data_IF_230413643828
#
_entry.id   IF_230413643828
#
_cell.length_a   1.000
_cell.length_b   1.000
_cell.length_c   1.000
_cell.angle_alpha   90.00
_cell.angle_beta   90.00
_cell.angle_gamma   90.00
#
_symmetry.space_group_name_H-M   'P 1'
#
loop_
_entity.id
_entity.type
_entity.pdbx_description
1 polymer ?
#
# COMPACT_ATOMS: atom_id res chain seq x y z
N UNK A 1 -18.65 -5.98 -3.31
CA UNK A 1 -18.38 -5.04 -3.05
C UNK A 1 -17.70 -3.95 -3.81
N UNK A 2 -18.06 -3.20 -4.84
CA UNK A 2 -17.14 -2.31 -5.53
C UNK A 2 -16.48 -0.93 -4.47
N UNK A 3 -14.66 -1.38 -4.79
CA UNK A 3 -14.11 -0.51 -3.65
C UNK A 3 -14.45 1.16 -4.05
N UNK A 4 -14.11 1.25 -4.91
CA UNK A 4 -14.24 2.85 -5.85
C UNK A 4 -13.37 3.42 -5.35
N UNK A 5 -11.71 2.92 -5.18
CA UNK A 5 -10.34 3.02 -5.07
C UNK A 5 -9.82 3.68 -6.34
N UNK A 6 -9.02 4.22 -6.37
CA UNK A 6 -8.26 5.04 -7.15
C UNK A 6 -6.40 5.11 -6.49
N UNK A 7 -5.14 4.24 -7.26
CA UNK A 7 -4.72 4.79 -6.07
C UNK A 7 -3.37 4.59 -7.53
N UNK A 8 -2.25 5.05 -6.83
CA UNK A 8 -1.17 4.85 -7.67
C UNK A 8 -0.23 3.50 -7.65
N UNK A 9 0.12 3.07 -8.38
CA UNK A 9 0.53 1.50 -8.49
C UNK A 9 2.44 1.92 -8.51
N UNK A 10 3.20 1.62 -8.16
CA UNK A 10 4.85 1.11 -7.89
C UNK A 10 4.81 0.57 -9.49
N UNK A 11 6.29 0.37 -9.86
CA UNK A 11 6.88 -0.72 -10.60
C UNK A 11 7.29 -1.88 -9.48
N UNK A 12 6.87 -2.76 -9.95
CA UNK A 12 6.99 -3.51 -8.88
C UNK A 12 8.68 -4.79 -9.12
N UNK A 13 9.38 -4.30 -8.28
CA UNK A 13 10.95 -4.66 -8.04
C UNK A 13 10.90 -6.03 -7.19
N UNK A 14 12.51 -6.77 -7.50
CA UNK A 14 12.19 -7.47 -6.69
C UNK A 14 12.48 -7.70 -5.17
N UNK A 15 13.36 -6.16 -4.78
CA UNK A 15 13.82 -6.03 -4.03
C UNK A 15 12.08 -5.48 -2.88
N UNK A 16 11.52 -4.82 -3.35
CA UNK A 16 9.73 -4.99 -2.93
C UNK A 16 9.51 -6.26 -2.74
N UNK A 17 9.22 -6.87 -3.38
CA UNK A 17 8.69 -8.75 -3.36
C UNK A 17 9.58 -9.24 -2.42
N UNK A 18 10.53 -8.87 -2.30
CA UNK A 18 11.63 -10.19 -1.49
C UNK A 18 11.53 -9.28 0.27
N UNK A 19 11.07 -8.09 0.16
CA UNK A 19 10.78 -7.04 1.26
C UNK A 19 9.68 -7.54 2.03
N UNK A 20 8.28 -7.81 0.74
CA UNK A 20 7.20 -8.19 1.23
C UNK A 20 6.82 -9.85 2.25
N UNK A 21 8.05 -10.87 1.68
CA UNK A 21 7.96 -12.26 1.85
C UNK A 21 8.64 -12.26 2.91
N UNK A 22 10.37 -11.55 3.22
CA UNK A 22 10.40 -11.28 4.16
C UNK A 22 9.89 -11.13 5.50
N UNK A 23 8.57 -10.18 5.15
CA UNK A 23 8.20 -9.46 6.69
C UNK A 23 7.05 -11.20 7.35
N UNK A 24 6.34 -11.49 5.57
CA UNK A 24 5.24 -11.97 6.05
C UNK A 24 6.39 -13.59 6.80
N UNK A 25 7.29 -14.14 6.26
CA UNK A 25 8.20 -15.61 7.39
C UNK A 25 8.39 -14.71 8.17
N UNK A 26 9.01 -13.40 9.16
CA UNK A 26 9.09 -13.16 10.10
C UNK A 26 7.93 -12.90 10.96
N UNK A 27 6.72 -12.89 10.63
CA UNK A 27 5.65 -12.62 11.60
C UNK A 27 4.61 -13.96 11.28
N UNK A 28 4.84 -15.19 10.47
CA UNK A 28 4.42 -16.08 10.25
C UNK A 28 3.43 -16.68 11.21
N UNK A 29 4.76 -17.13 12.15
CA UNK A 29 3.64 -17.45 13.90
C UNK A 29 2.35 -16.70 14.40
N UNK A 30 2.36 -15.35 14.09
CA UNK A 30 0.79 -14.32 14.42
C UNK A 30 -0.01 -14.49 13.02
N UNK A 31 0.17 -15.22 12.18
CA UNK A 31 -0.70 -15.27 10.76
C UNK A 31 -2.06 -16.05 11.70
N UNK A 32 -2.84 -15.75 11.90
CA UNK A 32 -3.95 -16.20 12.35
C UNK A 32 -5.02 -16.70 10.87
N UNK A 33 -5.02 -17.24 10.46
CA UNK A 33 -5.80 -17.35 8.98
C UNK A 33 -6.70 -16.35 8.72
N UNK A 34 -6.43 -15.69 8.27
CA UNK A 34 -7.75 -14.92 7.13
C UNK A 34 -6.84 -14.60 5.92
N UNK A 35 -7.54 -15.33 4.78
CA UNK A 35 -6.79 -15.26 3.23
C UNK A 35 -7.10 -14.02 3.09
N UNK A 36 -5.53 -13.08 3.85
CA UNK A 36 -5.24 -11.49 3.44
C UNK A 36 -4.85 -11.47 2.00
N UNK A 37 -5.25 -10.39 1.31
CA UNK A 37 -4.89 -9.82 -0.44
C UNK A 37 -3.87 -9.52 -0.05
N UNK A 38 -3.29 -9.28 1.04
CA UNK A 38 -1.54 -8.85 1.48
C UNK A 38 -0.31 -10.12 1.77
N UNK A 39 -1.20 -11.66 1.45
CA UNK A 39 -0.19 -12.46 1.16
C UNK A 39 0.40 -12.11 0.12
N UNK A 40 2.18 -12.88 0.58
CA UNK A 40 2.79 -13.24 -0.60
C UNK A 40 2.06 -13.57 -1.89
N UNK A 41 2.38 -13.00 -3.25
CA UNK A 41 1.58 -13.45 -4.52
C UNK A 41 0.53 -12.88 -4.73
N UNK A 42 -0.52 -12.16 -4.01
CA UNK A 42 -1.89 -11.93 -3.55
C UNK A 42 -1.67 -10.35 -3.58
N UNK A 43 -0.81 -10.01 -2.85
CA UNK A 43 -0.46 -8.21 -3.13
C UNK A 43 -0.09 -7.55 -4.15
N UNK A 44 -0.65 -6.77 -3.95
CA UNK A 44 -1.01 -6.01 -5.52
C UNK A 44 -0.09 -4.10 -4.41
N UNK A 45 0.75 -4.24 -4.80
CA UNK A 45 1.59 -2.87 -4.28
C UNK A 45 0.72 -1.44 -4.25
N UNK A 46 0.71 -0.68 -4.15
CA UNK A 46 -0.27 0.59 -4.34
C UNK A 46 -0.20 1.52 -3.08
N UNK A 47 -0.41 3.13 -3.95
CA UNK A 47 -0.47 4.31 -2.42
C UNK A 47 -1.88 4.65 -2.91
N UNK A 48 -3.33 4.27 -2.07
CA UNK A 48 -4.31 4.61 -2.25
C UNK A 48 -4.57 6.39 -2.01
N UNK A 49 -5.02 7.06 -3.36
CA UNK A 49 -5.29 8.24 -3.60
C UNK A 49 -6.68 8.59 -2.80
N UNK A 50 -7.68 8.15 -3.34
CA UNK A 50 -8.91 8.11 -3.01
C UNK A 50 -9.74 6.01 -2.72
N UNK A 51 -10.41 6.27 -1.78
CA UNK A 51 -11.44 5.17 -2.02
C UNK A 51 -12.78 5.88 -1.53
N UNK A 52 -13.64 4.28 -1.97
CA UNK A 52 -15.19 4.61 -1.26
C UNK A 52 -15.60 5.51 -2.54
N UNK A 53 -15.05 5.74 -3.66
CA UNK A 53 -15.51 6.88 -4.46
C UNK A 53 -17.31 6.37 -5.72
N UNK A 54 -18.20 6.94 -5.30
CA UNK A 54 -19.21 6.50 -6.75
C UNK A 54 -18.41 6.81 -7.96
N UNK A 55 -19.38 5.95 -8.23
CA UNK A 55 -18.56 5.77 -9.79
C UNK A 55 -17.84 7.06 -10.21
N UNK A 56 -18.60 8.05 -10.49
CA UNK A 56 -18.78 9.36 -10.91
C UNK A 56 -17.52 10.24 -10.52
N UNK A 57 -17.49 9.90 -9.65
CA UNK A 57 -16.39 10.82 -8.50
C UNK A 57 -14.99 9.75 -8.51
N UNK A 58 -15.09 8.87 -9.16
CA UNK A 58 -13.96 7.97 -9.24
C UNK A 58 -13.97 8.02 -10.67
N UNK A 59 -14.43 8.57 -11.64
CA UNK A 59 -14.15 8.58 -12.88
C UNK A 59 -13.85 10.22 -13.20
N UNK A 60 -14.16 11.45 -12.52
CA UNK A 60 -13.43 12.45 -12.16
C UNK A 60 -12.08 12.65 -11.90
N UNK A 61 -12.05 12.03 -10.86
CA UNK A 61 -10.28 11.86 -10.00
C UNK A 61 -9.76 11.08 -11.16
N UNK A 62 -9.59 10.29 -11.87
CA UNK A 62 -9.20 9.59 -12.20
C UNK A 62 -8.50 10.53 -13.89
N UNK A 63 -9.69 11.38 -14.05
CA UNK A 63 -9.02 12.12 -15.37
C UNK A 63 -8.37 13.28 -14.46
N UNK A 64 -8.64 14.24 -13.75
CA UNK A 64 -7.92 14.68 -12.72
C UNK A 64 -6.53 14.13 -13.05
N UNK A 65 -6.10 13.22 -11.72
CA UNK A 65 -5.09 12.43 -11.87
C UNK A 65 -3.90 12.41 -13.33
N UNK A 66 -4.98 11.73 -14.16
CA UNK A 66 -4.04 11.45 -15.40
C UNK A 66 -3.80 12.42 -16.44
N UNK A 67 -4.19 13.61 -15.51
CA UNK A 67 -3.38 15.00 -16.51
C UNK A 67 -2.44 15.83 -15.43
N UNK A 68 -2.39 15.92 -14.22
CA UNK A 68 -1.61 16.35 -13.29
C UNK A 68 -0.99 16.03 -12.34
N UNK A 69 -0.78 14.60 -12.72
CA UNK A 69 0.12 13.55 -12.08
C UNK A 69 1.37 12.98 -12.77
N UNK A 70 2.52 13.56 -12.58
CA UNK A 70 3.50 13.24 -13.57
C UNK A 70 4.33 11.61 -12.45
N UNK A 71 5.16 11.04 -13.46
CA UNK A 71 5.68 10.02 -12.77
C UNK A 71 6.83 10.27 -11.63
N UNK A 72 6.10 9.60 -10.48
CA UNK A 72 6.81 9.63 -9.49
C UNK A 72 8.08 8.49 -9.12
N UNK A 73 9.37 8.92 -8.50
CA UNK A 73 10.83 8.59 -8.66
C UNK A 73 10.81 8.81 -6.83
N UNK A 74 10.86 7.04 -6.14
CA UNK A 74 11.72 6.99 -4.79
C UNK A 74 12.35 5.72 -4.74
N UNK A 75 12.49 6.03 -3.09
CA UNK A 75 13.28 4.67 -2.40
C UNK A 75 12.49 4.66 -1.24
N UNK A 76 12.22 3.37 -0.73
CA UNK A 76 12.09 2.99 0.54
C UNK A 76 13.31 3.08 1.32
N UNK A 77 13.21 4.12 2.25
CA UNK A 77 14.39 4.50 3.21
C UNK A 77 13.60 4.13 4.41
N UNK A 78 12.26 3.67 4.64
CA UNK A 78 12.16 3.74 6.50
C UNK A 78 11.09 2.49 6.30
N UNK A 79 10.39 1.54 7.29
CA UNK A 79 9.14 0.94 7.74
C UNK A 79 8.61 1.03 8.61
N UNK A 80 7.42 1.38 9.01
CA UNK A 80 6.99 1.94 10.44
C UNK A 80 5.67 1.30 10.98
N UNK A 81 5.90 0.41 11.89
CA UNK A 81 4.65 0.04 12.49
C UNK A 81 3.79 1.21 13.10
N UNK A 82 2.08 1.21 12.65
CA UNK A 82 0.98 2.55 12.74
C UNK A 82 -0.06 1.78 13.76
N UNK A 83 -0.72 2.19 14.11
CA UNK A 83 -1.95 1.89 15.21
C UNK A 83 -3.31 2.43 14.77
N UNK A 84 -3.82 2.13 13.68
CA UNK A 84 -5.36 2.45 13.51
C UNK A 84 -6.14 2.77 14.40
N UNK A 85 -6.08 4.00 14.23
CA UNK A 85 -7.60 4.60 15.58
C UNK A 85 -8.56 5.40 14.39
N UNK A 86 -9.60 4.82 14.62
CA UNK A 86 -10.80 5.52 13.42
C UNK A 86 -10.00 6.21 12.28
N UNK A 87 -9.91 7.31 12.32
CA UNK A 87 -9.36 7.95 10.79
C UNK A 87 -7.84 8.09 10.43
N UNK A 88 -7.67 7.84 11.67
CA UNK A 88 -5.78 8.05 12.05
C UNK A 88 -5.12 7.06 12.13
N UNK A 89 -3.82 7.20 11.77
CA UNK A 89 -2.82 5.98 12.10
C UNK A 89 -1.30 6.29 12.49
N UNK A 90 -1.26 6.88 13.78
CA UNK A 90 -0.35 7.42 14.74
C UNK A 90 1.22 6.07 13.96
N UNK A 91 2.12 6.50 14.15
CA UNK A 91 3.41 5.97 14.25
C UNK A 91 3.64 4.92 15.68
N UNK A 92 3.59 4.20 15.89
CA UNK A 92 4.09 3.66 17.32
C UNK A 92 5.66 3.38 17.60
N UNK A 93 6.20 3.20 16.27
CA UNK A 93 7.48 2.62 16.41
C UNK A 93 7.85 2.74 14.35
N UNK A 94 9.04 2.96 14.08
CA UNK A 94 10.12 3.32 13.00
C UNK A 94 11.26 2.93 12.65
N UNK A 95 11.84 1.68 11.96
CA UNK A 95 13.08 1.67 11.44
C UNK A 95 13.29 2.29 9.94
N UNK A 96 14.69 2.45 10.53
CA UNK A 96 15.58 3.20 8.87
C UNK A 96 15.69 1.79 8.30
N UNK A 97 15.62 1.76 7.13
CA UNK A 97 16.29 0.93 6.18
C UNK A 97 17.91 0.77 5.38
N UNK A 98 19.32 0.49 5.93
CA UNK A 98 20.08 0.63 5.29
C UNK A 98 20.05 0.73 4.14
N UNK A 99 20.87 1.92 3.63
CA UNK A 99 20.79 1.80 2.20
C UNK A 99 21.45 0.61 0.91
#
# INVERSE_FOLDING_TARGET
>A
MKSGTLFLSPVVTEELTVLHRKHHDAFREFDGSSASVYEPDKWVPHCTLANRLPFEKLAEAFRFCSAEIDVLSGAITEIALIKVRGDTAPVIYSVKLKP
#
